data_IF_737109921973
#
_entry.id   IF_737109921973
#
_cell.length_a   1.000
_cell.length_b   1.000
_cell.length_c   1.000
_cell.angle_alpha   90.00
_cell.angle_beta   90.00
_cell.angle_gamma   90.00
#
_symmetry.space_group_name_H-M   'P 1'
#
loop_
_entity.id
_entity.type
_entity.pdbx_description
1 polymer ?
#
# COMPACT_ATOMS: atom_id res chain seq x y z
N UNK A 1 24.60 13.24 -8.72
CA UNK A 1 23.78 13.84 -7.24
C UNK A 1 22.80 12.44 -7.47
N UNK A 2 22.39 11.65 -6.18
CA UNK A 2 21.86 10.36 -5.71
C UNK A 2 20.49 11.27 -5.73
N UNK A 3 19.57 11.40 -6.31
CA UNK A 3 18.39 11.73 -6.30
C UNK A 3 17.38 10.70 -5.40
N UNK A 4 17.38 10.46 -4.26
CA UNK A 4 16.69 9.44 -3.59
C UNK A 4 15.10 9.80 -3.89
N UNK A 5 14.74 8.79 -4.91
CA UNK A 5 13.28 8.42 -5.82
C UNK A 5 12.64 8.08 -4.34
N UNK A 6 11.79 9.28 -3.66
CA UNK A 6 11.08 8.36 -2.63
C UNK A 6 10.28 8.27 -3.56
N UNK A 7 9.91 6.56 -3.35
CA UNK A 7 8.62 5.71 -4.52
C UNK A 7 7.48 6.68 -3.58
N UNK A 8 6.69 7.35 -4.05
CA UNK A 8 5.33 8.21 -3.41
C UNK A 8 4.78 6.82 -4.16
N UNK A 9 4.16 6.18 -3.13
CA UNK A 9 3.29 5.24 -3.38
C UNK A 9 1.79 6.15 -4.72
N UNK A 10 1.82 5.62 -5.53
CA UNK A 10 0.98 6.36 -6.46
C UNK A 10 -0.74 6.32 -5.73
N UNK A 11 -1.50 7.28 -5.51
CA UNK A 11 -2.89 6.47 -5.23
C UNK A 11 -3.64 5.39 -6.06
N UNK A 12 -3.16 5.25 -7.16
CA UNK A 12 -3.60 4.39 -8.09
C UNK A 12 -3.10 2.62 -8.02
N UNK A 13 -1.81 2.91 -7.15
CA UNK A 13 -0.87 2.04 -6.85
C UNK A 13 -1.93 1.57 -5.17
N UNK A 14 -2.10 2.06 -4.02
CA UNK A 14 -3.15 1.79 -3.86
C UNK A 14 -4.75 1.15 -3.58
N UNK A 15 -5.37 2.03 -4.46
CA UNK A 15 -6.35 1.38 -5.09
C UNK A 15 -5.98 -0.38 -5.57
N UNK A 16 -5.24 -0.56 -6.55
CA UNK A 16 -4.55 -2.06 -7.55
C UNK A 16 -4.69 -2.41 -5.84
N UNK A 17 -3.66 -1.88 -5.17
CA UNK A 17 -3.56 -3.06 -4.14
C UNK A 17 -4.45 -3.68 -2.87
N UNK A 18 -5.45 -2.81 -2.85
CA UNK A 18 -6.92 -2.69 -1.77
C UNK A 18 -7.39 -3.95 -2.50
N UNK A 19 -7.57 -4.00 -3.76
CA UNK A 19 -8.77 -4.57 -4.93
C UNK A 19 -8.14 -5.97 -4.68
N UNK A 20 -6.78 -6.02 -4.76
CA UNK A 20 -5.77 -7.45 -4.93
C UNK A 20 -5.88 -8.57 -3.21
N UNK A 21 -6.36 -7.00 -2.09
CA UNK A 21 -6.26 -7.71 -0.39
C UNK A 21 -7.82 -8.42 -0.57
N UNK A 22 -8.48 -7.49 -0.93
CA UNK A 22 -9.92 -7.88 -1.04
C UNK A 22 -10.38 -9.11 -1.60
N UNK A 23 -9.69 -9.37 -2.76
CA UNK A 23 -10.33 -10.54 -3.76
C UNK A 23 -9.36 -11.89 -3.09
N UNK A 24 -8.18 -11.76 -2.02
CA UNK A 24 -7.37 -12.57 -1.75
C UNK A 24 -8.59 -13.09 -0.97
N UNK A 25 -9.09 -12.12 0.42
CA UNK A 25 -9.81 -11.86 1.49
C UNK A 25 -11.33 -13.11 0.87
N UNK A 26 -11.58 -12.29 -0.15
CA UNK A 26 -13.02 -13.44 -0.43
C UNK A 26 -12.72 -14.59 -1.22
N UNK A 27 -11.85 -14.79 -1.71
CA UNK A 27 -10.68 -16.60 -1.90
C UNK A 27 -10.31 -17.33 -0.65
N UNK A 28 -10.47 -16.48 0.23
CA UNK A 28 -10.16 -17.49 1.72
C UNK A 28 -8.76 -17.39 1.89
N UNK A 29 -7.96 -16.92 1.08
CA UNK A 29 -6.46 -16.90 0.61
C UNK A 29 -6.00 -15.47 1.44
N UNK A 30 -4.96 -15.60 2.76
CA UNK A 30 -3.91 -14.65 2.53
C UNK A 30 -3.10 -14.02 1.45
N UNK A 31 -3.62 -12.48 1.74
CA UNK A 31 -3.26 -11.57 0.47
C UNK A 31 -1.39 -11.41 0.55
N UNK A 32 -1.01 -10.83 -0.27
CA UNK A 32 0.73 -10.73 -0.27
C UNK A 32 1.08 -9.84 0.62
N UNK A 33 2.04 -10.25 1.50
CA UNK A 33 2.61 -8.98 2.68
C UNK A 33 2.73 -7.76 2.20
N UNK A 34 3.23 -7.41 1.01
CA UNK A 34 3.76 -6.59 0.40
C UNK A 34 2.20 -5.48 -0.19
N UNK A 35 1.41 -6.24 -0.63
CA UNK A 35 0.29 -5.43 -1.08
C UNK A 35 0.00 -4.93 0.09
N UNK A 36 -0.76 -6.32 1.12
CA UNK A 36 -1.24 -5.90 2.07
C UNK A 36 -0.96 -4.22 2.99
N UNK A 37 0.98 -4.59 3.16
CA UNK A 37 1.64 -2.48 3.28
C UNK A 37 0.67 -1.81 2.72
N UNK A 38 0.97 -2.09 0.91
CA UNK A 38 0.71 -0.86 0.52
C UNK A 38 -0.88 -0.26 0.29
N UNK A 39 -1.59 -1.29 0.43
CA UNK A 39 -3.57 -1.16 0.55
C UNK A 39 -3.60 0.04 1.83
N UNK A 40 -2.79 -0.79 2.91
CA UNK A 40 -2.73 -0.01 4.12
C UNK A 40 -2.28 1.25 4.23
N UNK A 41 -0.72 1.10 3.43
CA UNK A 41 -0.30 2.62 3.31
C UNK A 41 -1.55 3.76 3.13
N UNK A 42 -1.79 4.93 4.08
CA UNK A 42 -1.88 6.00 3.46
C UNK A 42 -1.28 7.11 2.48
N UNK A 43 -1.83 7.12 1.32
CA UNK A 43 -1.33 7.92 0.53
C UNK A 43 -1.15 9.13 0.95
N UNK A 44 0.50 9.41 0.84
CA UNK A 44 0.96 10.67 1.64
C UNK A 44 0.89 11.85 0.58
N UNK A 45 -0.39 12.20 1.61
CA UNK A 45 -0.32 14.31 1.05
C UNK A 45 0.17 14.88 2.35
N UNK A 46 1.65 13.96 3.55
CA UNK A 46 2.37 14.39 4.17
C UNK A 46 1.72 13.86 5.85
N UNK A 47 1.15 12.67 6.02
CA UNK A 47 1.44 12.17 7.54
C UNK A 47 1.76 10.74 7.68
N UNK A 48 3.18 10.55 8.31
CA UNK A 48 3.99 9.58 8.21
C UNK A 48 3.01 8.61 9.63
N UNK A 49 2.66 7.35 9.46
CA UNK A 49 2.06 6.43 10.81
C UNK A 49 3.08 6.54 11.91
N UNK A 50 2.63 7.47 12.74
CA UNK A 50 2.97 7.16 14.45
C UNK A 50 2.41 6.03 14.74
N UNK A 51 2.79 4.67 14.60
CA UNK A 51 1.91 3.34 15.60
C UNK A 51 1.92 4.35 16.74
N UNK A 52 0.27 3.69 17.34
CA UNK A 52 0.05 4.32 19.02
C UNK A 52 0.47 3.13 19.90
#
# INVERSE_FOLDING_TARGET
MAEKRTLKVSRQAVELARLHVEAARRAGRKPEPVLARIADARPDNGAAPSPA
#
